data_IF_724413196833
#
_entry.id   IF_724413196833
#
_cell.length_a   1.000
_cell.length_b   1.000
_cell.length_c   1.000
_cell.angle_alpha   90.00
_cell.angle_beta   90.00
_cell.angle_gamma   90.00
#
_symmetry.space_group_name_H-M   'P 1'
#
loop_
_entity.id
_entity.type
_entity.pdbx_description
1 polymer ?
#
# COMPACT_ATOMS: atom_id res chain seq x y z
N UNK A 1 4.65 24.97 -3.08
CA UNK A 1 5.73 23.71 -3.31
C UNK A 1 5.89 23.19 -1.92
N UNK A 2 5.16 21.79 -1.36
CA UNK A 2 5.52 21.24 -0.01
C UNK A 2 6.86 20.65 -0.53
N UNK A 3 7.93 20.94 0.49
CA UNK A 3 9.31 19.96 0.10
C UNK A 3 8.81 18.80 0.26
N UNK A 4 9.37 17.47 -0.01
CA UNK A 4 8.68 16.38 0.05
C UNK A 4 9.86 15.65 1.31
N UNK A 5 10.88 16.31 2.00
CA UNK A 5 11.49 16.41 3.03
C UNK A 5 10.60 15.67 4.50
N UNK A 6 9.95 15.76 4.25
CA UNK A 6 8.91 15.60 5.61
C UNK A 6 7.87 14.59 5.52
N UNK A 7 7.30 14.28 4.41
CA UNK A 7 6.37 13.19 3.70
C UNK A 7 6.58 11.66 4.55
N UNK A 8 5.45 11.01 5.22
CA UNK A 8 5.18 9.60 6.07
C UNK A 8 4.53 9.14 5.15
N UNK A 9 5.02 7.69 4.88
CA UNK A 9 4.11 6.74 4.56
C UNK A 9 3.90 5.55 5.63
N UNK A 10 2.62 4.94 5.68
CA UNK A 10 1.72 4.62 6.36
C UNK A 10 1.50 2.81 5.51
N UNK A 11 1.94 1.65 5.82
CA UNK A 11 1.52 0.79 5.85
C UNK A 11 0.77 0.11 6.74
N UNK A 12 -0.26 -0.59 6.60
CA UNK A 12 -1.21 -1.80 6.97
C UNK A 12 -0.46 -3.10 7.14
N UNK A 13 -1.15 -3.78 8.02
CA UNK A 13 -0.83 -5.14 8.32
C UNK A 13 -1.41 -5.79 9.20
N UNK A 14 -2.04 -7.26 8.60
CA UNK A 14 -2.60 -8.05 9.44
C UNK A 14 -2.61 -8.62 10.70
N UNK A 15 -2.59 -8.65 11.71
CA UNK A 15 -1.65 -9.62 13.38
C UNK A 15 -1.70 -11.40 12.46
N UNK A 16 -0.83 -11.28 13.42
CA UNK A 16 -0.87 -12.95 12.64
C UNK A 16 -1.59 -13.79 13.02
N UNK A 17 -2.21 -14.39 12.58
CA UNK A 17 -3.54 -15.69 12.68
C UNK A 17 -4.43 -15.60 12.23
N UNK A 18 -4.41 -14.95 10.58
CA UNK A 18 -5.66 -15.11 10.06
C UNK A 18 -5.32 -15.69 8.40
N UNK A 19 -4.98 -16.84 8.80
CA UNK A 19 -4.41 -17.85 7.63
C UNK A 19 -5.65 -18.25 7.23
N UNK A 20 -6.47 -17.07 6.64
CA UNK A 20 -7.51 -17.67 5.48
C UNK A 20 -7.00 -17.84 4.46
N UNK A 21 -6.65 -18.38 3.40
CA UNK A 21 -5.64 -18.85 2.42
C UNK A 21 -6.42 -18.12 1.24
N UNK A 22 -7.94 -17.59 0.69
CA UNK A 22 -8.47 -17.83 0.13
C UNK A 22 -10.22 -16.59 0.19
N UNK A 23 -9.77 -15.84 0.78
CA UNK A 23 -10.58 -14.62 0.79
C UNK A 23 -9.62 -13.35 1.05
N UNK A 24 -9.58 -12.87 -0.55
CA UNK A 24 -8.07 -11.61 -0.52
C UNK A 24 -8.52 -10.35 -0.12
N UNK A 25 -9.78 -10.56 1.20
CA UNK A 25 -9.98 -9.50 2.17
C UNK A 25 -10.15 -9.23 2.89
N UNK A 26 -9.13 -7.78 3.72
CA UNK A 26 -9.57 -7.36 4.91
C UNK A 26 -10.99 -7.51 5.46
N UNK A 27 -11.31 -7.86 6.70
CA UNK A 27 -12.36 -7.45 7.19
C UNK A 27 -12.21 -6.87 8.00
N UNK A 28 -13.03 -5.19 7.97
CA UNK A 28 -12.73 -4.38 8.54
C UNK A 28 -13.57 -3.60 9.39
N UNK A 29 -14.05 -4.80 10.62
CA UNK A 29 -15.04 -3.92 11.35
C UNK A 29 -14.09 -3.70 12.47
N UNK A 30 -13.39 -4.74 12.46
CA UNK A 30 -11.98 -4.45 13.84
C UNK A 30 -10.68 -3.66 13.67
N UNK A 31 -10.36 -2.65 13.76
CA UNK A 31 -9.20 -2.04 13.56
C UNK A 31 -8.34 -2.37 15.11
N UNK A 32 -9.25 -3.65 15.89
CA UNK A 32 -8.68 -3.60 17.26
C UNK A 32 -7.64 -4.63 16.62
N UNK A 33 -6.07 -4.68 16.90
CA UNK A 33 -5.57 -5.41 16.49
C UNK A 33 -4.42 -5.59 15.06
N UNK A 34 -5.11 -4.22 14.17
CA UNK A 34 -4.30 -3.76 13.19
C UNK A 34 -2.91 -3.30 13.65
N UNK A 35 -1.79 -3.68 13.25
CA UNK A 35 -0.46 -3.05 13.22
C UNK A 35 -0.49 -2.41 12.26
N UNK A 36 0.23 -0.66 11.74
CA UNK A 36 1.35 -0.22 11.09
C UNK A 36 2.05 0.20 11.02
N UNK A 37 2.83 -0.08 10.11
CA UNK A 37 4.63 0.49 9.76
C UNK A 37 4.24 1.97 8.89
N UNK A 38 5.64 2.03 9.69
CA UNK A 38 5.86 3.93 9.05
C UNK A 38 6.93 3.71 8.21
N UNK A 39 6.89 3.59 6.87
CA UNK A 39 7.68 3.86 5.94
C UNK A 39 8.81 5.37 5.72
N UNK A 40 9.81 5.09 4.77
CA UNK A 40 10.80 6.76 4.94
C UNK A 40 10.30 7.24 3.71
N UNK A 41 10.26 8.35 3.16
CA UNK A 41 9.99 8.73 2.16
C UNK A 41 10.97 8.40 0.79
N UNK A 42 12.26 7.89 1.16
CA UNK A 42 13.03 6.97 0.22
C UNK A 42 12.64 5.54 -0.17
N UNK A 43 11.34 4.96 0.26
CA UNK A 43 10.75 3.82 0.08
C UNK A 43 9.47 4.35 -1.16
N UNK A 44 9.41 5.08 -1.20
CA UNK A 44 8.62 5.81 -2.94
C UNK A 44 9.61 5.83 -4.16
N UNK A 45 9.65 4.93 -4.77
CA UNK A 45 10.32 4.92 -6.16
C UNK A 45 9.57 5.92 -7.21
N UNK A 46 10.58 6.48 -7.09
CA UNK A 46 10.25 7.84 -8.57
C UNK A 46 9.26 7.25 -9.73
N UNK A 47 8.56 8.18 -10.01
CA UNK A 47 7.78 7.88 -11.10
C UNK A 47 8.85 7.25 -12.44
N UNK A 48 8.46 7.02 -13.50
CA UNK A 48 9.30 6.50 -14.28
C UNK A 48 10.54 5.74 -14.30
N UNK A 49 11.16 5.63 -13.07
CA UNK A 49 12.05 4.52 -12.57
C UNK A 49 11.94 3.29 -12.41
N UNK A 50 12.86 2.06 -13.09
CA UNK A 50 12.62 0.85 -13.15
C UNK A 50 13.03 0.78 -11.11
N UNK A 51 12.78 -0.02 -10.91
CA UNK A 51 12.89 -1.18 -9.66
C UNK A 51 14.25 -1.72 -9.42
N UNK A 52 15.39 -1.56 -9.19
CA UNK A 52 16.11 -2.84 -8.96
C UNK A 52 16.24 -3.23 -7.12
N UNK A 53 16.02 -4.41 -7.81
CA UNK A 53 16.10 -5.59 -6.51
C UNK A 53 17.26 -5.58 -5.35
N UNK A 54 17.15 -5.11 -4.31
CA UNK A 54 19.27 -5.48 -3.72
C UNK A 54 19.36 -6.71 -3.41
N UNK A 55 20.14 -7.11 -3.34
CA UNK A 55 20.78 -8.53 -3.07
C UNK A 55 20.14 -9.14 -1.40
N UNK A 56 20.02 -7.98 -0.76
CA UNK A 56 19.17 -8.46 0.71
C UNK A 56 17.84 -8.98 0.40
N UNK A 57 16.89 -8.14 -0.44
CA UNK A 57 15.54 -8.58 -0.92
C UNK A 57 15.16 -9.71 -1.13
N UNK A 58 15.95 -10.66 -2.07
CA UNK A 58 15.93 -11.69 -2.41
C UNK A 58 15.49 -12.93 -1.45
N UNK A 59 14.65 -13.52 -1.34
CA UNK A 59 13.30 -13.68 -2.69
C UNK A 59 12.50 -12.58 -2.46
N UNK A 60 12.21 -11.69 -3.07
CA UNK A 60 11.46 -10.50 -3.46
C UNK A 60 9.88 -10.81 -3.99
N UNK A 61 9.26 -10.38 -3.49
CA UNK A 61 7.63 -10.35 -3.46
C UNK A 61 6.85 -8.88 -3.89
N UNK A 62 5.99 -8.95 -4.27
CA UNK A 62 5.14 -7.77 -5.03
C UNK A 62 3.20 -8.02 -4.32
N UNK A 63 2.48 -6.95 -3.66
CA UNK A 63 1.44 -7.18 -3.64
C UNK A 63 1.15 -5.77 -4.51
N UNK A 64 -0.28 -5.85 -4.85
CA UNK A 64 -1.05 -4.79 -5.29
C UNK A 64 -2.01 -4.07 -4.22
N UNK A 65 -1.78 -2.72 -3.81
CA UNK A 65 -2.13 -1.99 -2.52
C UNK A 65 -3.58 -0.90 -2.80
N UNK A 66 -4.66 -0.59 -2.25
CA UNK A 66 -5.12 0.48 -2.75
C UNK A 66 -4.40 1.56 -1.46
N UNK A 67 -3.58 2.66 -1.81
CA UNK A 67 -3.27 3.77 -1.76
C UNK A 67 -4.00 4.55 -0.91
N UNK A 68 -3.85 5.74 -0.54
CA UNK A 68 -4.53 7.27 -0.42
C UNK A 68 -3.65 8.44 -0.61
N UNK A 69 -3.35 9.58 -0.72
CA UNK A 69 -2.91 10.74 0.39
C UNK A 69 -3.78 11.30 1.02
N UNK A 70 -3.11 11.73 2.02
CA UNK A 70 -3.95 12.67 3.10
C UNK A 70 -4.19 14.11 2.75
N UNK A 71 -4.81 14.39 2.50
CA UNK A 71 -5.83 15.87 1.78
C UNK A 71 -4.99 17.21 3.02
N UNK A 72 -5.23 16.71 3.99
CA UNK A 72 -5.15 17.95 4.94
C UNK A 72 -4.26 17.73 6.61
N UNK A 73 -3.99 18.77 7.53
CA UNK A 73 -3.11 18.36 8.54
C UNK A 73 -4.44 17.63 9.59
N UNK A 74 -4.44 16.81 10.11
CA UNK A 74 -5.06 16.15 11.31
C UNK A 74 -4.62 15.24 12.10
N UNK A 75 -5.38 15.66 13.40
CA UNK A 75 -4.71 14.24 15.12
C UNK A 75 -5.98 13.89 15.29
N UNK A 76 -5.95 12.81 16.01
CA UNK A 76 -7.28 12.30 16.47
C UNK A 76 -8.53 12.61 15.70
N UNK A 77 -8.34 11.92 14.82
CA UNK A 77 -9.30 12.13 13.48
C UNK A 77 -10.39 11.07 13.80
N UNK A 78 -11.83 11.60 14.04
CA UNK A 78 -13.11 10.82 14.25
C UNK A 78 -13.47 9.92 13.12
N UNK A 79 -13.53 8.79 13.17
CA UNK A 79 -14.32 7.74 11.64
C UNK A 79 -15.11 9.04 10.85
N UNK A 80 -16.53 9.22 11.80
CA UNK A 80 -17.02 10.71 10.91
C UNK A 80 -16.72 11.12 10.27
N UNK A 81 -15.55 11.87 10.32
CA UNK A 81 -15.23 13.07 9.86
C UNK A 81 -13.78 12.59 9.00
N UNK A 82 -13.40 11.19 8.75
CA UNK A 82 -12.37 11.07 7.88
C UNK A 82 -12.55 11.44 6.71
N UNK A 83 -13.86 11.26 6.12
CA UNK A 83 -13.93 11.79 4.86
C UNK A 83 -13.55 12.42 4.35
N UNK A 84 -12.97 13.83 5.13
CA UNK A 84 -12.58 14.85 4.87
C UNK A 84 -11.00 15.17 5.03
N UNK A 85 -9.84 14.13 4.73
CA UNK A 85 -8.93 13.72 5.04
C UNK A 85 -7.89 13.22 4.11
N UNK A 86 -8.44 12.10 3.63
CA UNK A 86 -8.42 10.95 2.71
C UNK A 86 -8.47 12.10 1.17
N UNK A 87 -7.17 12.28 0.35
CA UNK A 87 -7.47 12.60 -1.60
C UNK A 87 -6.74 11.92 -2.22
N UNK A 88 -6.99 11.78 -3.50
CA UNK A 88 -6.21 11.33 -4.61
C UNK A 88 -5.51 9.52 -4.14
N UNK A 89 -6.90 8.74 -4.48
CA UNK A 89 -7.00 7.59 -4.19
C UNK A 89 -6.08 6.47 -5.58
N UNK A 90 -4.97 5.73 -5.15
CA UNK A 90 -4.35 5.26 -6.31
C UNK A 90 -4.22 3.94 -6.00
N UNK A 91 -3.28 3.34 -7.47
CA UNK A 91 -2.71 1.37 -6.84
C UNK A 91 -1.87 2.18 -6.72
N UNK A 92 -1.13 1.47 -5.35
CA UNK A 92 0.28 1.11 -5.22
C UNK A 92 0.97 -0.24 -5.60
N UNK A 93 1.96 -0.58 -5.73
CA UNK A 93 2.96 -1.79 -5.78
C UNK A 93 3.65 -1.87 -4.38
N UNK A 94 3.86 -2.78 -3.28
CA UNK A 94 4.55 -2.94 -2.30
C UNK A 94 5.39 -4.34 -2.24
N UNK A 95 7.28 -3.78 -2.71
CA UNK A 95 7.77 -4.92 -2.78
C UNK A 95 8.00 -5.51 -1.05
N UNK A 96 8.28 -6.86 -0.53
CA UNK A 96 8.69 -7.02 0.46
C UNK A 96 9.90 -8.47 0.35
N UNK A 97 10.77 -7.87 1.03
CA UNK A 97 11.95 -8.61 1.01
C UNK A 97 11.77 -9.79 2.20
N UNK A 98 11.43 -11.14 1.60
CA UNK A 98 10.59 -12.35 2.14
C UNK A 98 11.49 -12.72 3.17
N UNK A 99 12.80 -13.15 2.87
CA UNK A 99 13.62 -13.40 4.20
C UNK A 99 13.54 -12.77 5.50
N UNK A 100 13.28 -11.49 5.28
CA UNK A 100 13.81 -10.37 5.93
C UNK A 100 12.59 -10.11 7.08
N UNK A 101 11.54 -10.47 6.54
CA UNK A 101 10.14 -10.44 6.84
C UNK A 101 9.97 -11.81 7.42
N UNK A 102 10.27 -12.91 6.96
CA UNK A 102 10.11 -13.88 8.05
C UNK A 102 10.89 -14.15 9.30
N UNK A 103 12.27 -13.65 9.11
CA UNK A 103 13.08 -13.83 10.06
C UNK A 103 12.70 -12.02 11.29
N UNK A 104 12.07 -11.51 10.42
CA UNK A 104 11.44 -10.38 11.63
C UNK A 104 10.24 -11.14 12.71
N UNK A 105 10.01 -11.98 11.83
CA UNK A 105 8.17 -12.11 12.45
C UNK A 105 8.83 -13.63 13.81
N UNK A 106 9.69 -14.27 13.12
CA UNK A 106 10.48 -15.34 13.99
C UNK A 106 11.28 -14.55 15.10
N UNK A 107 11.62 -13.34 15.19
CA UNK A 107 12.49 -12.72 15.83
C UNK A 107 12.10 -12.28 17.35
N UNK A 108 10.32 -11.90 16.57
CA UNK A 108 9.70 -10.84 17.36
C UNK A 108 10.46 -9.20 16.44
N UNK A 109 11.71 -9.21 15.55
CA UNK A 109 11.79 -7.50 15.53
C UNK A 109 11.10 -7.08 14.55
N UNK A 110 11.26 -5.78 14.19
CA UNK A 110 11.00 -4.24 13.79
C UNK A 110 10.90 -5.22 11.89
N UNK A 111 9.97 -5.47 11.24
CA UNK A 111 9.77 -5.74 9.96
C UNK A 111 10.05 -4.26 9.09
N UNK A 112 10.36 -2.99 9.58
CA UNK A 112 10.31 -2.06 8.87
C UNK A 112 11.35 -2.44 7.71
N UNK A 113 12.35 -2.97 7.73
CA UNK A 113 13.67 -3.09 6.61
C UNK A 113 12.88 -4.32 5.75
N UNK A 114 12.04 -5.01 5.81
CA UNK A 114 11.40 -5.90 5.00
C UNK A 114 10.94 -5.37 4.13
N UNK A 115 10.22 -3.91 3.93
CA UNK A 115 9.06 -3.31 3.40
C UNK A 115 9.32 -1.90 3.09
N UNK A 116 9.93 -1.08 3.84
CA UNK A 116 10.76 0.45 3.76
C UNK A 116 12.07 0.44 3.30
N UNK A 117 12.64 -0.59 2.11
CA UNK A 117 13.75 -0.06 2.31
C UNK A 117 13.78 0.46 0.34
N UNK A 118 14.74 1.79 -0.14
CA UNK A 118 14.59 2.37 -1.23
C UNK A 118 13.99 1.54 -1.97
N UNK A 119 13.00 2.75 -2.63
CA UNK A 119 11.91 2.21 -4.09
C UNK A 119 11.30 1.05 -4.05
N UNK A 120 10.79 0.32 -2.38
CA UNK A 120 9.82 -0.84 -2.23
C UNK A 120 8.67 -0.20 -2.69
N UNK A 121 8.63 0.68 -2.60
CA UNK A 121 6.75 1.54 -3.11
C UNK A 121 6.46 2.17 -4.23
N UNK A 122 6.04 1.82 -4.76
CA UNK A 122 5.39 2.41 -6.06
C UNK A 122 4.11 2.95 -6.51
N UNK A 123 3.67 4.14 -6.52
CA UNK A 123 2.47 4.76 -6.62
C UNK A 123 1.96 4.87 -8.01
N UNK A 124 1.20 4.65 -8.72
CA UNK A 124 0.29 4.74 -9.61
C UNK A 124 -0.35 5.85 -10.17
N UNK A 125 -1.19 6.24 -11.26
CA UNK A 125 -1.48 7.46 -11.52
C UNK A 125 -3.23 7.71 -10.59
N UNK A 126 -3.31 8.81 -10.00
CA UNK A 126 -4.03 9.44 -9.02
C UNK A 126 -5.85 9.45 -9.96
N UNK A 127 -6.62 8.59 -8.94
CA UNK A 127 -8.21 9.24 -10.02
C UNK A 127 -9.03 10.14 -8.81
N UNK A 128 -9.55 11.31 -9.37
CA UNK A 128 -10.87 11.83 -8.50
C UNK A 128 -11.45 11.36 -8.03
N UNK A 129 -11.53 11.50 -6.77
CA UNK A 129 -12.39 10.81 -5.90
C UNK A 129 -13.94 11.65 -5.88
N UNK A 130 -13.70 12.33 -6.31
CA UNK A 130 -15.18 13.46 -6.55
C UNK A 130 -15.95 12.44 -7.72
N UNK A 131 -15.23 12.10 -8.73
CA UNK A 131 -16.02 11.70 -10.03
C UNK A 131 -15.61 10.18 -9.64
N UNK A 132 -14.76 9.48 -9.23
CA UNK A 132 -14.50 8.32 -9.12
C UNK A 132 -14.49 7.65 -7.40
N UNK A 133 -15.66 7.09 -6.78
CA UNK A 133 -15.64 7.01 -5.43
C UNK A 133 -14.62 5.52 -4.90
N UNK A 134 -14.30 5.91 -4.05
CA UNK A 134 -13.44 4.48 -2.99
C UNK A 134 -13.96 3.26 -3.83
N UNK A 135 -14.98 3.09 -3.60
CA UNK A 135 -15.70 1.29 -4.26
C UNK A 135 -15.97 1.04 -5.50
N UNK A 136 -16.49 -0.20 -5.10
CA UNK A 136 -17.27 -0.39 -6.89
C UNK A 136 -16.35 -0.07 -8.35
N UNK A 137 -14.87 -0.60 -7.68
CA UNK A 137 -13.34 -0.99 -8.81
C UNK A 137 -13.07 -2.19 -8.58
N UNK A 138 -12.60 -2.42 -9.62
CA UNK A 138 -11.87 -3.61 -10.30
C UNK A 138 -10.36 -3.28 -10.45
N UNK A 139 -10.03 -3.85 -9.65
CA UNK A 139 -8.13 -3.61 -9.66
C UNK A 139 -7.57 -5.15 -10.20
N UNK A 140 -6.39 -5.35 -11.34
CA UNK A 140 -5.80 -6.38 -11.74
C UNK A 140 -4.29 -5.92 -11.26
N UNK A 141 -3.45 -7.08 -10.50
CA UNK A 141 -2.11 -7.14 -10.68
C UNK A 141 -1.64 -7.71 -11.96
N UNK A 142 -1.07 -7.25 -12.95
CA UNK A 142 -0.31 -8.26 -14.07
C UNK A 142 1.18 -8.63 -14.26
N UNK A 143 1.95 -9.37 -14.47
CA UNK A 143 2.97 -9.61 -14.26
C UNK A 143 3.40 -10.18 -16.02
N UNK A 144 3.99 -9.84 -16.60
CA UNK A 144 4.72 -9.65 -18.07
C UNK A 144 3.80 -9.95 -18.59
N UNK A 145 3.12 -8.67 -18.96
CA UNK A 145 1.28 -8.92 -19.58
C UNK A 145 0.04 -9.93 -19.31
N UNK A 146 0.70 -10.47 -17.85
CA UNK A 146 -0.55 -11.35 -17.82
C UNK A 146 -0.90 -10.85 -16.33
N UNK A 147 -2.52 -11.20 -16.22
CA UNK A 147 -3.16 -11.18 -14.89
C UNK A 147 -2.76 -12.00 -14.25
N UNK A 148 -2.45 -11.79 -12.92
CA UNK A 148 -1.86 -12.91 -11.91
C UNK A 148 -3.28 -13.08 -10.80
N UNK A 149 -3.41 -11.67 -10.36
CA UNK A 149 -4.18 -11.71 -9.33
C UNK A 149 -5.14 -10.25 -9.68
N UNK A 150 -6.64 -10.46 -8.94
CA UNK A 150 -7.64 -9.50 -9.12
C UNK A 150 -7.93 -9.26 -8.06
N UNK A 151 -8.84 -8.16 -7.77
CA UNK A 151 -8.95 -7.66 -6.47
C UNK A 151 -10.56 -6.91 -6.94
N UNK A 152 -10.82 -5.96 -5.66
CA UNK A 152 -11.82 -5.01 -5.74
C UNK A 152 -11.91 -4.29 -4.59
N UNK A 153 -12.49 -2.83 -4.52
CA UNK A 153 -12.44 -1.65 -3.74
C UNK A 153 -13.39 -1.93 -2.95
N UNK A 154 -14.37 -2.69 -3.26
CA UNK A 154 -15.86 -2.99 -2.54
C UNK A 154 -15.71 -3.10 -0.62
N UNK A 155 -16.37 -1.78 -0.25
CA UNK A 155 -15.81 -1.89 1.18
C UNK A 155 -15.04 -0.99 1.57
N UNK A 156 -13.68 -0.79 0.44
CA UNK A 156 -12.59 0.14 0.96
C UNK A 156 -12.79 1.62 1.71
N UNK A 157 -13.72 1.86 1.47
CA UNK A 157 -14.30 3.12 2.23
C UNK A 157 -14.23 3.14 3.67
N UNK A 158 -14.93 2.51 4.27
CA UNK A 158 -15.22 2.52 5.47
C UNK A 158 -13.55 1.85 6.58
N UNK A 159 -12.93 0.92 5.09
CA UNK A 159 -11.66 0.29 5.79
C UNK A 159 -10.76 1.70 5.59
N UNK A 160 -10.66 2.70 4.99
CA UNK A 160 -9.65 3.92 4.81
C UNK A 160 -10.05 4.87 5.91
N UNK A 161 -11.36 5.20 5.79
CA UNK A 161 -11.94 6.08 7.20
C UNK A 161 -11.41 5.62 8.74
N UNK A 162 -11.77 4.33 8.87
CA UNK A 162 -11.02 3.57 9.99
C UNK A 162 -9.61 4.16 10.45
N UNK A 163 -8.71 3.27 9.16
CA UNK A 163 -7.43 3.43 8.75
C UNK A 163 -6.82 4.89 9.58
N UNK A 164 -7.01 6.20 8.53
CA UNK A 164 -6.83 7.24 8.91
C UNK A 164 -7.36 7.55 10.24
N UNK A 165 -8.22 7.29 11.17
CA UNK A 165 -8.54 7.07 12.73
C UNK A 165 -7.81 6.87 13.59
N UNK A 166 -7.31 5.62 12.84
CA UNK A 166 -6.30 4.45 13.95
C UNK A 166 -4.80 5.21 14.34
N UNK A 167 -4.41 5.62 12.79
CA UNK A 167 -3.46 6.17 12.43
C UNK A 167 -3.21 7.49 13.45
N UNK A 168 -3.80 8.31 13.04
CA UNK A 168 -4.22 10.11 13.74
C UNK A 168 -4.11 9.92 14.93
N UNK A 169 -4.02 8.64 16.00
CA UNK A 169 -4.34 8.53 17.27
C UNK A 169 -2.73 8.63 17.42
N UNK A 170 -1.73 8.13 17.00
CA UNK A 170 -0.98 8.28 17.68
C UNK A 170 0.29 8.68 16.75
N UNK A 171 -0.03 9.29 15.44
CA UNK A 171 0.66 10.54 14.52
C UNK A 171 -0.27 11.86 14.20
N UNK A 172 0.40 12.59 14.39
CA UNK A 172 0.08 13.97 13.15
C UNK A 172 0.04 13.74 11.88
N UNK A 173 -0.91 13.52 10.80
CA UNK A 173 -1.42 13.19 9.51
C UNK A 173 -0.90 14.57 8.69
N UNK A 174 0.10 14.75 7.60
CA UNK A 174 -0.16 16.09 7.09
C UNK A 174 -0.34 16.18 5.72
N UNK A 175 -0.83 16.94 4.50
CA UNK A 175 -1.01 16.76 3.47
C UNK A 175 0.29 16.07 2.87
N UNK A 176 -0.26 15.19 1.73
CA UNK A 176 1.09 14.46 1.21
C UNK A 176 1.13 13.40 1.67
N UNK A 177 1.36 13.19 3.26
CA UNK A 177 1.46 11.92 3.62
C UNK A 177 0.79 10.75 2.97
N UNK A 178 1.08 9.68 3.02
CA UNK A 178 0.53 8.92 2.17
C UNK A 178 -0.09 7.48 3.18
N UNK A 179 -1.50 6.21 2.90
CA UNK A 179 -1.35 5.65 3.35
C UNK A 179 -1.85 4.09 2.47
N UNK A 180 -0.74 3.45 2.59
CA UNK A 180 -1.18 2.12 1.72
C UNK A 180 -2.42 1.49 2.47
N UNK A 181 -3.85 1.73 2.09
CA UNK A 181 -4.08 0.74 2.96
C UNK A 181 -4.69 -0.90 3.10
N UNK A 182 -3.71 -1.51 2.40
CA UNK A 182 -3.42 -3.01 2.61
C UNK A 182 -4.12 -3.50 1.39
N UNK A 183 -3.01 -4.92 1.27
CA UNK A 183 -3.13 -5.73 -0.19
C UNK A 183 -4.35 -5.96 -0.69
N UNK A 184 -4.28 -5.55 -1.86
CA UNK A 184 -5.28 -5.99 -2.57
C UNK A 184 -5.76 -7.52 -3.40
N UNK A 185 -4.44 -7.77 -3.50
CA UNK A 185 -3.82 -9.27 -3.83
C UNK A 185 -2.75 -10.09 -2.84
N UNK A 186 -2.56 -11.43 -3.21
CA UNK A 186 -1.88 -11.77 -2.47
C UNK A 186 -0.21 -11.18 -3.53
N UNK A 187 0.51 -11.65 -2.25
CA UNK A 187 2.19 -11.20 -2.35
C UNK A 187 2.40 -11.91 -3.62
N UNK A 188 3.09 -12.10 -4.78
CA UNK A 188 3.68 -12.58 -5.55
C UNK A 188 5.00 -12.57 -5.96
N UNK A 189 5.82 -13.78 -6.34
CA UNK A 189 7.42 -13.38 -6.08
C UNK A 189 7.27 -12.59 -7.33
N UNK A 190 8.56 -12.01 -7.31
CA UNK A 190 9.56 -11.34 -8.90
C UNK A 190 10.65 -11.73 -8.95
N UNK A 191 11.17 -10.76 -10.42
CA UNK A 191 12.31 -11.63 -10.67
C UNK A 191 13.13 -10.02 -11.18
N UNK A 192 14.15 -10.10 -11.22
CA UNK A 192 14.90 -8.89 -12.21
C UNK A 192 14.07 -9.76 -14.10
N UNK A 193 13.80 -8.65 -14.84
CA UNK A 193 13.52 -8.82 -15.43
C UNK A 193 12.09 -8.62 -15.96
N UNK A 194 10.86 -9.11 -14.16
CA UNK A 194 9.35 -8.74 -14.63
C UNK A 194 8.97 -7.43 -14.85
N UNK A 195 7.78 -7.09 -15.24
CA UNK A 195 7.00 -5.88 -15.94
C UNK A 195 6.09 -6.22 -14.57
N UNK A 196 5.62 -5.22 -14.13
CA UNK A 196 4.49 -4.83 -13.16
C UNK A 196 3.96 -4.02 -13.94
N UNK A 197 2.58 -4.29 -13.87
CA UNK A 197 1.07 -3.43 -14.23
C UNK A 197 0.01 -3.42 -13.35
N UNK A 198 -0.44 -2.69 -12.87
CA UNK A 198 -1.51 -1.81 -11.73
C UNK A 198 -2.69 -1.64 -12.96
N UNK A 199 -3.65 -2.45 -12.63
CA UNK A 199 -5.22 -2.23 -13.53
C UNK A 199 -5.97 -1.47 -12.97
N UNK A 200 -6.74 -0.53 -13.10
CA UNK A 200 -8.26 -0.16 -12.05
C UNK A 200 -9.38 -0.07 -13.99
N UNK A 201 -10.26 -0.54 -13.70
CA UNK A 201 -11.52 -1.25 -14.17
C UNK A 201 -11.13 -1.02 -15.66
N UNK A 202 -10.12 -1.71 -16.19
CA UNK A 202 -9.66 -2.29 -17.39
C UNK A 202 -8.91 -1.17 -18.01
N UNK A 203 -8.61 -0.17 -17.34
CA UNK A 203 -7.17 0.76 -17.15
C UNK A 203 -6.15 0.64 -16.64
N UNK A 204 -4.75 0.79 -17.55
CA UNK A 204 -3.35 0.84 -16.79
C UNK A 204 -3.28 1.88 -15.91
N UNK A 205 -3.18 2.29 -15.01
CA UNK A 205 -2.94 3.50 -13.61
C UNK A 205 -1.13 3.00 -13.37
N UNK A 206 -1.01 2.03 -13.45
CA UNK A 206 0.72 2.22 -12.93
C UNK A 206 1.23 1.11 -13.61
N UNK A 207 2.71 1.64 -13.99
CA UNK A 207 3.44 0.76 -14.99
C UNK A 207 5.02 0.61 -14.53
N UNK A 208 5.65 -0.41 -13.96
CA UNK A 208 7.18 -0.23 -13.43
C UNK A 208 8.26 -1.72 -13.91
N UNK A 209 9.08 -1.57 -14.27
CA UNK A 209 9.99 -2.67 -15.05
C UNK A 209 10.65 -3.30 -13.46
N UNK A 210 11.21 -4.25 -13.23
CA UNK A 210 11.86 -5.00 -12.41
C UNK A 210 13.88 -5.18 -12.95
N UNK A 211 14.67 -4.57 -12.27
CA UNK A 211 15.85 -4.65 -12.70
C UNK A 211 16.69 -5.71 -11.52
#
# INVERSE_FOLDING_TARGET
>A
MCSFADMKMFVLHRPNGSENNNEGFFSFKDMEGCAFGVLPDSALLREGWPMFVPDFAEPCSVSLHLAVRVGRLGRAISPRFAHRYHAEPTLAVVFTAEKLLAEARLSGAPWGAAMGFEGSVAEGAVWPIDVQPLEEHTCELRLNDKTVAEGTTQGWKEHVHSALAHISRFHTLRQGDRLLCGALTAALPVQPGTRIEGWLDGGRVLRLDVK
#
